data_IF_736985625291
#
_entry.id   IF_736985625291
#
_cell.length_a   1.000
_cell.length_b   1.000
_cell.length_c   1.000
_cell.angle_alpha   90.00
_cell.angle_beta   90.00
_cell.angle_gamma   90.00
#
_symmetry.space_group_name_H-M   'P 1'
#
loop_
_entity.id
_entity.type
_entity.pdbx_description
1 polymer ?
#
# COMPACT_ATOMS: atom_id res chain seq x y z
N UNK A 1 16.18 -23.20 24.12
CA UNK A 1 16.08 -23.74 24.69
C UNK A 1 15.60 -22.80 26.19
N UNK A 2 14.11 -22.37 26.12
CA UNK A 2 13.29 -22.31 27.03
C UNK A 2 14.13 -21.31 28.09
N UNK A 3 13.19 -19.69 28.90
CA UNK A 3 11.59 -20.10 28.96
C UNK A 3 11.21 -18.16 29.10
N UNK A 4 10.38 -17.87 28.40
CA UNK A 4 9.76 -16.38 28.80
C UNK A 4 8.03 -16.48 29.16
N UNK A 5 8.20 -16.83 30.52
CA UNK A 5 6.93 -17.17 31.12
C UNK A 5 6.30 -16.25 31.13
N UNK A 6 4.76 -16.04 30.80
CA UNK A 6 4.27 -14.69 31.27
C UNK A 6 3.75 -14.67 32.41
N UNK A 7 3.72 -13.44 32.70
CA UNK A 7 2.68 -13.26 33.66
C UNK A 7 1.71 -11.87 33.91
N UNK A 8 0.72 -11.70 33.23
CA UNK A 8 -0.61 -10.82 33.23
C UNK A 8 -1.31 -11.50 34.88
N UNK A 9 -1.14 -10.36 35.57
CA UNK A 9 -2.24 -10.87 36.97
C UNK A 9 -2.59 -9.65 37.51
N UNK A 10 -3.23 -8.81 37.10
CA UNK A 10 -4.57 -8.40 38.15
C UNK A 10 -4.63 -8.61 39.56
N UNK A 11 -4.56 -6.73 39.53
CA UNK A 11 -4.60 -6.46 41.25
C UNK A 11 -5.72 -5.19 41.11
N UNK A 12 -6.93 -5.42 40.88
CA UNK A 12 -8.02 -4.73 41.66
C UNK A 12 -8.16 -5.64 42.83
N UNK A 13 -8.17 -4.53 43.99
CA UNK A 13 -9.42 -4.75 45.28
C UNK A 13 -8.14 -4.07 46.61
N UNK A 14 -8.81 -3.00 47.32
CA UNK A 14 -8.36 -2.79 48.52
C UNK A 14 -7.23 -1.02 48.59
N UNK A 15 -8.31 -0.37 49.72
CA UNK A 15 -7.24 0.08 51.12
C UNK A 15 -6.58 1.85 50.82
N UNK A 16 -7.82 2.70 50.24
CA UNK A 16 -7.49 4.26 50.41
C UNK A 16 -7.34 4.00 51.98
N UNK A 17 -6.30 4.11 52.43
CA UNK A 17 -5.65 5.29 53.82
C UNK A 17 -4.36 5.71 54.01
N UNK A 18 -4.40 7.04 53.77
CA UNK A 18 -3.37 8.07 54.14
C UNK A 18 -1.98 7.73 53.86
N UNK A 19 -1.51 8.25 52.45
CA UNK A 19 0.43 8.00 52.69
C UNK A 19 0.53 9.49 52.21
N UNK A 20 1.07 10.35 53.51
CA UNK A 20 2.04 11.18 53.05
C UNK A 20 2.89 11.51 52.46
N UNK A 21 2.81 12.72 51.40
CA UNK A 21 4.27 12.38 50.68
C UNK A 21 5.37 13.19 51.36
N UNK A 22 6.32 13.06 52.24
CA UNK A 22 7.36 13.45 52.64
C UNK A 22 8.56 11.62 53.28
N UNK A 23 9.28 11.34 52.16
CA UNK A 23 10.26 10.48 52.48
C UNK A 23 10.77 9.43 51.02
N UNK A 24 10.79 9.63 49.80
CA UNK A 24 11.82 9.04 49.52
C UNK A 24 12.81 9.23 48.47
N UNK A 25 14.13 9.28 49.00
CA UNK A 25 15.62 9.83 47.90
C UNK A 25 15.66 9.22 47.05
N UNK A 26 15.31 8.96 45.86
CA UNK A 26 15.39 9.00 44.48
C UNK A 26 15.15 9.99 43.55
N UNK A 27 15.01 11.16 43.40
CA UNK A 27 15.02 11.89 42.08
C UNK A 27 16.02 12.74 41.42
N UNK A 28 16.96 11.40 41.07
CA UNK A 28 17.92 11.54 40.12
C UNK A 28 17.76 10.87 38.52
N UNK A 29 17.67 10.74 38.03
CA UNK A 29 18.02 9.92 36.41
C UNK A 29 15.50 9.92 36.05
N UNK A 30 15.76 10.79 34.92
CA UNK A 30 14.58 10.25 34.56
C UNK A 30 14.13 11.51 33.26
N UNK A 31 14.99 12.45 32.92
CA UNK A 31 15.19 13.18 32.05
C UNK A 31 15.94 13.04 30.61
N UNK A 32 15.51 11.82 30.18
CA UNK A 32 15.62 12.32 28.74
C UNK A 32 14.96 13.51 28.02
N UNK A 33 15.50 14.20 27.35
CA UNK A 33 15.41 15.03 26.32
C UNK A 33 14.29 14.54 25.14
N UNK A 34 13.34 14.07 25.57
CA UNK A 34 12.36 13.36 24.23
C UNK A 34 12.35 14.61 23.51
N UNK A 35 14.12 13.92 22.20
CA UNK A 35 13.86 15.04 20.97
C UNK A 35 12.57 15.12 20.05
N UNK A 36 11.85 16.07 20.26
CA UNK A 36 10.54 15.88 19.52
C UNK A 36 10.98 16.43 18.33
N UNK A 37 10.89 16.08 16.82
CA UNK A 37 11.56 16.52 15.92
C UNK A 37 10.82 18.06 15.48
N UNK A 38 11.57 19.19 15.14
CA UNK A 38 10.93 20.12 14.66
C UNK A 38 9.60 20.18 14.04
N UNK A 39 9.01 21.04 13.62
CA UNK A 39 7.93 21.26 12.79
C UNK A 39 8.87 21.01 10.98
N UNK A 40 9.72 22.02 10.94
CA UNK A 40 10.22 21.91 10.11
C UNK A 40 10.82 20.57 9.61
N UNK A 41 11.58 19.70 10.16
CA UNK A 41 12.29 18.51 10.39
C UNK A 41 11.18 17.30 9.82
N UNK A 42 9.81 17.44 10.07
CA UNK A 42 8.62 16.76 9.86
C UNK A 42 8.19 16.94 8.44
N UNK A 43 8.36 18.34 8.20
CA UNK A 43 7.69 18.82 6.32
C UNK A 43 9.01 18.36 5.81
N UNK A 44 10.33 18.69 6.07
CA UNK A 44 11.15 18.57 5.26
C UNK A 44 11.33 16.41 4.61
N UNK A 45 11.34 15.97 5.76
CA UNK A 45 11.11 14.21 6.13
C UNK A 45 9.75 14.17 4.90
N UNK A 46 8.41 14.81 4.83
CA UNK A 46 7.53 14.34 4.20
C UNK A 46 7.64 14.70 2.88
N UNK A 47 8.25 15.80 2.54
CA UNK A 47 8.48 16.33 1.36
C UNK A 47 9.75 15.14 0.40
N UNK A 48 10.45 14.36 0.89
CA UNK A 48 11.44 13.99 0.52
C UNK A 48 10.79 12.68 0.08
N UNK A 49 10.16 12.03 1.11
CA UNK A 49 9.07 10.79 1.26
C UNK A 49 8.52 10.95 -0.19
N UNK A 50 7.62 11.95 -0.21
CA UNK A 50 7.25 12.09 -1.61
C UNK A 50 7.72 11.98 -2.61
N UNK A 51 8.45 12.75 -2.84
CA UNK A 51 9.39 12.87 -4.13
C UNK A 51 10.06 11.62 -4.49
N UNK A 52 10.50 10.44 -3.12
CA UNK A 52 10.96 9.40 -3.56
C UNK A 52 10.25 8.52 -3.89
N UNK A 53 8.57 8.54 -3.71
CA UNK A 53 7.52 7.89 -4.35
C UNK A 53 7.17 7.77 -5.56
N UNK A 54 6.98 8.86 -5.82
CA UNK A 54 7.00 9.59 -7.60
C UNK A 54 7.83 8.96 -8.31
N UNK A 55 9.25 8.96 -7.93
CA UNK A 55 10.12 8.52 -8.81
C UNK A 55 10.21 7.21 -8.73
N UNK A 56 9.71 6.93 -7.77
CA UNK A 56 9.67 5.08 -8.05
C UNK A 56 8.40 4.34 -8.92
N UNK A 57 7.65 4.97 -8.97
CA UNK A 57 6.11 4.82 -9.56
C UNK A 57 6.81 5.21 -11.14
N UNK A 58 7.50 6.31 -11.49
CA UNK A 58 8.17 6.69 -12.66
C UNK A 58 9.06 5.29 -13.43
N UNK A 59 9.61 5.04 -12.30
CA UNK A 59 10.93 4.25 -12.75
C UNK A 59 10.04 2.85 -13.09
N UNK A 60 9.24 1.98 -12.58
CA UNK A 60 8.44 1.44 -12.51
C UNK A 60 7.54 1.25 -14.02
N UNK A 61 6.94 2.49 -14.54
CA UNK A 61 5.94 2.79 -15.36
C UNK A 61 7.20 2.62 -16.22
N UNK A 62 8.25 3.59 -16.54
CA UNK A 62 9.59 3.04 -17.62
C UNK A 62 9.97 1.62 -17.70
N UNK A 63 10.22 1.31 -17.21
CA UNK A 63 10.36 -0.11 -16.54
C UNK A 63 9.97 -1.43 -17.73
N UNK A 64 7.67 -1.20 -17.07
CA UNK A 64 7.33 -1.79 -17.97
C UNK A 64 6.91 -1.73 -19.34
N UNK A 65 7.49 -0.71 -20.10
CA UNK A 65 7.72 -0.23 -21.87
C UNK A 65 7.97 -1.58 -22.38
N UNK A 66 8.59 -1.97 -22.07
CA UNK A 66 8.94 -3.64 -22.60
C UNK A 66 7.94 -4.52 -22.94
N UNK A 67 6.77 -4.04 -22.41
CA UNK A 67 5.22 -4.87 -22.81
C UNK A 67 5.08 -4.68 -24.00
N UNK A 68 5.29 -3.16 -24.64
CA UNK A 68 4.55 -2.81 -25.80
C UNK A 68 5.37 -3.17 -27.16
N UNK A 69 6.73 -3.91 -26.53
CA UNK A 69 7.34 -4.84 -28.13
C UNK A 69 6.89 -6.21 -27.76
N UNK A 70 6.35 -7.06 -26.98
CA UNK A 70 5.95 -8.33 -26.95
C UNK A 70 5.23 -8.49 -28.54
N UNK A 71 5.52 -9.49 -29.04
CA UNK A 71 4.83 -9.95 -30.33
C UNK A 71 4.11 -11.07 -30.25
N UNK A 72 3.13 -11.33 -31.04
CA UNK A 72 2.08 -12.51 -30.78
C UNK A 72 2.98 -13.88 -30.77
N UNK A 73 2.20 -14.88 -29.56
CA UNK A 73 2.92 -16.04 -29.05
C UNK A 73 4.11 -15.33 -28.21
N UNK A 74 4.55 -14.10 -27.81
CA UNK A 74 5.00 -13.89 -26.23
C UNK A 74 5.55 -15.08 -25.10
N UNK A 75 4.69 -16.24 -24.90
CA UNK A 75 4.85 -16.76 -24.35
C UNK A 75 4.95 -17.99 -24.59
N UNK A 76 5.37 -18.59 -25.69
CA UNK A 76 5.81 -20.16 -26.46
C UNK A 76 4.00 -19.82 -26.65
N UNK A 77 3.27 -19.53 -26.66
CA UNK A 77 1.74 -20.27 -27.10
C UNK A 77 1.15 -19.10 -27.82
N UNK A 78 -0.36 -19.10 -27.40
CA UNK A 78 -0.99 -17.88 -28.18
C UNK A 78 -1.05 -16.71 -27.69
N UNK A 79 -0.37 -16.30 -26.87
CA UNK A 79 -0.53 -15.00 -26.27
C UNK A 79 -0.60 -13.82 -27.67
N UNK A 80 -1.67 -12.67 -27.22
CA UNK A 80 -1.11 -11.65 -28.24
C UNK A 80 -0.68 -10.35 -27.93
N UNK A 81 -0.33 -9.62 -28.67
CA UNK A 81 0.22 -8.30 -27.90
C UNK A 81 -0.28 -7.45 -27.29
N UNK A 82 0.01 -6.90 -26.74
CA UNK A 82 -0.70 -5.67 -25.38
C UNK A 82 -0.62 -3.98 -26.54
N UNK A 83 -2.07 -3.65 -26.79
CA UNK A 83 -2.70 -2.31 -26.95
C UNK A 83 -1.69 -1.43 -26.58
N UNK A 84 -1.23 -0.27 -27.07
CA UNK A 84 -0.37 0.99 -26.54
C UNK A 84 -1.52 1.38 -25.53
N UNK A 85 -2.96 1.42 -25.74
CA UNK A 85 -3.98 2.22 -25.35
C UNK A 85 -4.09 1.22 -23.69
N UNK A 86 -4.33 -0.06 -24.05
CA UNK A 86 -4.15 -0.43 -22.70
C UNK A 86 -2.95 -0.26 -21.55
N UNK A 87 -2.19 -0.06 -22.00
CA UNK A 87 -0.60 -0.04 -21.24
C UNK A 87 -0.84 1.61 -20.78
N UNK A 88 -1.03 2.45 -21.57
CA UNK A 88 -1.52 3.81 -21.04
C UNK A 88 -2.54 4.24 -19.94
N UNK A 89 -3.69 3.69 -20.25
CA UNK A 89 -4.91 3.22 -19.28
C UNK A 89 -4.38 3.20 -17.85
N UNK A 90 -3.89 1.54 -18.00
CA UNK A 90 -3.36 1.17 -16.56
C UNK A 90 -2.25 2.19 -15.93
N UNK A 91 -1.64 2.58 -16.38
CA UNK A 91 -0.09 3.37 -15.87
C UNK A 91 -0.66 4.69 -15.66
N UNK A 92 -1.80 5.58 -16.74
CA UNK A 92 -2.36 6.72 -16.26
C UNK A 92 -3.02 6.37 -14.70
N UNK A 93 -4.07 5.36 -14.82
CA UNK A 93 -4.27 4.80 -13.61
C UNK A 93 -3.70 4.82 -12.00
N UNK A 94 -3.06 3.97 -12.65
CA UNK A 94 -1.74 3.37 -11.42
C UNK A 94 -1.54 5.46 -10.50
N UNK A 95 -0.80 5.94 -11.62
CA UNK A 95 -0.54 7.58 -11.47
C UNK A 95 -1.34 8.36 -10.56
N UNK A 96 -2.86 8.04 -11.00
CA UNK A 96 -3.83 8.74 -10.51
C UNK A 96 -4.33 8.21 -8.70
N UNK A 97 -4.02 6.60 -8.78
CA UNK A 97 -4.50 6.41 -7.59
C UNK A 97 -3.26 6.42 -6.39
N UNK A 98 -1.87 6.38 -7.39
CA UNK A 98 -1.00 6.99 -6.70
C UNK A 98 -0.96 8.13 -5.78
N UNK A 99 -0.78 9.17 -6.67
CA UNK A 99 -1.35 10.42 -6.28
C UNK A 99 -2.16 10.73 -5.37
N UNK A 100 -3.43 10.16 -5.19
CA UNK A 100 -4.32 10.51 -4.41
C UNK A 100 -4.52 9.87 -3.12
N UNK A 101 -3.53 8.67 -2.33
CA UNK A 101 -3.10 7.83 -1.72
C UNK A 101 -2.33 8.62 -0.85
N UNK A 102 -0.72 9.43 -1.68
CA UNK A 102 -0.11 9.99 -1.55
C UNK A 102 -0.58 11.62 -0.86
N UNK A 103 -1.62 12.11 -1.21
CA UNK A 103 -2.09 13.38 -1.01
C UNK A 103 -2.93 13.07 0.70
N UNK A 104 -3.53 12.07 0.54
CA UNK A 104 -4.72 11.87 1.45
C UNK A 104 -4.38 10.99 2.58
N UNK A 105 -3.47 10.20 2.32
CA UNK A 105 -2.96 9.20 3.60
C UNK A 105 -1.22 9.62 3.94
N UNK A 106 -0.93 9.93 3.52
CA UNK A 106 0.78 10.13 3.62
C UNK A 106 1.36 9.05 3.92
N UNK A 107 1.44 7.99 3.59
CA UNK A 107 2.06 6.58 4.17
C UNK A 107 2.91 5.96 2.90
N UNK A 108 4.13 5.34 3.04
CA UNK A 108 4.17 4.23 1.87
C UNK A 108 3.49 3.72 1.43
N UNK A 109 3.42 3.06 0.35
CA UNK A 109 2.48 1.72 -0.09
C UNK A 109 3.60 0.92 -0.95
N UNK A 110 3.04 0.00 -1.49
CA UNK A 110 3.80 -1.15 -2.41
C UNK A 110 3.48 -0.88 -3.55
N UNK A 111 4.35 -0.73 -4.54
CA UNK A 111 3.96 -0.81 -6.03
C UNK A 111 3.59 -1.99 -6.70
N UNK A 112 2.21 -2.00 -7.74
CA UNK A 112 2.20 -3.31 -7.94
C UNK A 112 2.92 -3.59 -9.16
N UNK A 113 3.15 -5.33 -9.55
CA UNK A 113 3.61 -5.16 -10.70
C UNK A 113 2.69 -4.95 -11.69
N UNK A 114 2.85 -5.01 -12.79
CA UNK A 114 2.97 -4.21 -13.99
C UNK A 114 2.69 -5.97 -15.11
N UNK A 115 1.27 -6.41 -15.30
CA UNK A 115 1.46 -8.08 -15.91
C UNK A 115 0.77 -7.95 -16.75
N UNK A 116 1.43 -8.16 -18.32
CA UNK A 116 0.48 -8.46 -19.31
C UNK A 116 -0.09 -10.26 -19.26
N UNK A 117 -1.07 -10.22 -19.72
CA UNK A 117 -2.05 -11.13 -19.96
C UNK A 117 -2.18 -11.84 -21.48
N UNK A 118 -1.92 -13.21 -21.59
CA UNK A 118 -2.24 -13.62 -22.80
C UNK A 118 -3.52 -13.49 -23.76
N UNK A 119 -4.45 -12.98 -23.47
CA UNK A 119 -5.40 -12.23 -23.95
C UNK A 119 -5.35 -11.44 -24.62
N UNK A 120 -3.86 -10.44 -24.59
CA UNK A 120 -3.62 -8.96 -24.48
C UNK A 120 -3.78 -7.69 -23.74
N UNK A 121 -4.70 -8.78 -22.63
CA UNK A 121 -5.12 -7.31 -21.33
C UNK A 121 -3.93 -7.38 -20.41
N UNK A 122 -3.84 -6.42 -19.33
CA UNK A 122 -2.99 -6.49 -18.51
C UNK A 122 -3.09 -5.93 -17.09
N UNK A 123 -2.74 -6.75 -16.35
CA UNK A 123 -2.92 -6.85 -14.63
C UNK A 123 -2.34 -5.50 -13.81
N UNK A 124 -2.78 -4.57 -13.13
CA UNK A 124 -1.72 -4.37 -11.97
C UNK A 124 -2.34 -4.78 -10.87
N UNK A 125 -1.30 -5.70 -10.20
CA UNK A 125 -1.19 -6.72 -9.32
C UNK A 125 -0.78 -6.36 -7.93
N UNK A 126 -1.58 -6.06 -6.87
CA UNK A 126 -0.26 -6.28 -5.33
C UNK A 126 -0.69 -7.47 -5.15
N UNK A 127 0.91 -8.18 -3.90
CA UNK A 127 0.79 -9.11 -3.62
C UNK A 127 1.75 -8.78 -2.54
N UNK A 128 0.91 -8.95 -1.06
CA UNK A 128 1.41 -8.99 -0.19
C UNK A 128 1.64 -9.79 1.18
N UNK A 129 1.95 -9.88 2.33
CA UNK A 129 1.63 -10.26 3.43
C UNK A 129 0.31 -10.58 3.81
N UNK A 130 -0.69 -9.98 3.66
CA UNK A 130 -1.84 -9.59 3.54
C UNK A 130 -2.92 -9.81 3.07
N UNK A 131 -2.98 -9.86 1.64
CA UNK A 131 -3.92 -9.96 0.55
C UNK A 131 -3.28 -9.79 -0.88
N UNK A 132 -4.00 -9.86 -1.83
CA UNK A 132 -3.96 -9.57 -2.92
C UNK A 132 -5.04 -8.41 -3.27
N UNK A 133 -4.72 -7.79 -4.52
CA UNK A 133 -5.65 -7.07 -4.55
C UNK A 133 -4.90 -6.89 -6.68
N UNK A 134 -6.06 -7.35 -7.70
CA UNK A 134 -5.86 -7.42 -9.07
C UNK A 134 -6.89 -6.36 -9.68
N UNK A 135 -6.02 -5.68 -10.91
CA UNK A 135 -6.71 -4.70 -11.37
C UNK A 135 -6.72 -4.81 -13.00
N UNK A 136 -7.59 -5.23 -13.55
CA UNK A 136 -7.17 -5.98 -15.00
C UNK A 136 -7.31 -4.64 -16.07
N UNK A 137 -7.02 -4.76 -17.15
CA UNK A 137 -7.34 -3.80 -18.29
C UNK A 137 -7.77 -4.50 -19.72
N UNK A 138 -8.32 -4.19 -20.28
CA UNK A 138 -9.12 -4.77 -21.37
C UNK A 138 -9.69 -3.97 -22.44
N UNK A 139 -9.43 -4.53 -23.89
CA UNK A 139 -10.46 -4.37 -24.65
C UNK A 139 -11.72 -4.18 -24.74
N UNK A 140 -12.48 -4.93 -23.89
CA UNK A 140 -13.91 -5.47 -24.10
C UNK A 140 -14.37 -4.28 -23.52
N UNK A 141 -14.16 -3.02 -22.37
CA UNK A 141 -14.34 -2.06 -21.98
C UNK A 141 -13.08 -0.85 -21.45
N UNK A 142 -12.82 -0.19 -22.63
CA UNK A 142 -11.71 0.69 -22.37
C UNK A 142 -11.79 1.77 -21.28
N UNK A 143 -13.08 2.16 -20.80
CA UNK A 143 -13.38 2.89 -19.96
C UNK A 143 -13.37 2.49 -18.39
N UNK A 144 -13.63 0.86 -18.72
CA UNK A 144 -13.59 0.11 -17.33
C UNK A 144 -12.64 -0.93 -16.90
N UNK A 145 -12.09 -0.57 -15.88
CA UNK A 145 -10.86 -1.78 -15.52
C UNK A 145 -11.85 -3.09 -14.48
N UNK A 146 -11.78 -4.22 -14.67
CA UNK A 146 -12.42 -5.49 -13.76
C UNK A 146 -11.31 -4.91 -12.43
N UNK A 147 -11.97 -5.59 -11.24
CA UNK A 147 -11.14 -5.37 -10.20
C UNK A 147 -11.30 -6.86 -9.23
N UNK A 148 -10.31 -7.56 -8.81
CA UNK A 148 -10.78 -8.35 -7.39
C UNK A 148 -9.73 -7.81 -6.52
N UNK A 149 -9.71 -8.11 -5.02
CA UNK A 149 -9.21 -7.95 -3.69
C UNK A 149 -9.82 -9.08 -3.10
N UNK A 150 -8.49 -9.93 -2.21
CA UNK A 150 -9.03 -10.71 -1.31
C UNK A 150 -7.94 -10.71 0.26
N UNK A 151 -8.17 -10.62 1.21
CA UNK A 151 -7.15 -11.30 2.84
C UNK A 151 -7.74 -12.19 3.08
N UNK A 152 -5.95 -12.93 2.67
CA UNK A 152 -5.46 -14.22 2.97
C UNK A 152 -6.80 -15.04 4.46
N UNK A 153 -5.81 -13.81 5.58
CA UNK A 153 -6.20 -14.58 6.72
C UNK A 153 -8.55 -14.06 7.32
N UNK A 154 -9.05 -13.46 6.47
CA UNK A 154 -9.78 -13.35 7.10
C UNK A 154 -11.23 -13.50 5.97
N UNK A 155 -11.29 -13.90 5.17
CA UNK A 155 -11.89 -14.67 3.58
C UNK A 155 -12.83 -13.17 3.31
N UNK A 156 -12.60 -12.15 3.36
CA UNK A 156 -12.62 -10.74 3.29
C UNK A 156 -12.20 -10.50 1.64
N UNK A 157 -13.18 -10.23 0.53
CA UNK A 157 -12.89 -10.17 -0.90
C UNK A 157 -13.71 -9.15 -1.26
N UNK A 158 -13.11 -8.19 -2.37
CA UNK A 158 -14.02 -7.43 -3.00
C UNK A 158 -13.89 -7.70 -4.07
N UNK A 159 -15.03 -7.80 -5.14
CA UNK A 159 -14.83 -7.80 -6.88
C UNK A 159 -15.52 -6.57 -7.55
N UNK A 160 -15.21 -6.18 -8.59
CA UNK A 160 -16.46 -5.11 -9.51
C UNK A 160 -15.73 -4.55 -10.71
N UNK A 161 -16.24 -3.52 -10.84
CA UNK A 161 -15.49 -2.77 -12.04
C UNK A 161 -15.77 -0.63 -11.43
N UNK A 162 -14.48 -0.63 -12.03
CA UNK A 162 -14.18 0.89 -11.92
C UNK A 162 -14.48 1.44 -13.45
N UNK A 163 -14.00 2.35 -13.66
CA UNK A 163 -14.37 3.78 -14.35
C UNK A 163 -12.41 4.28 -14.09
N UNK A 164 -12.12 4.17 -15.50
CA UNK A 164 -10.62 4.37 -15.23
C UNK A 164 -10.32 5.92 -15.07
N UNK A 165 -10.57 6.40 -15.48
CA UNK A 165 -10.64 8.12 -15.17
C UNK A 165 -10.96 8.66 -13.64
N UNK A 166 -11.87 8.16 -12.84
CA UNK A 166 -12.16 8.48 -11.58
C UNK A 166 -11.47 7.66 -10.12
N UNK A 167 -11.35 8.44 -9.32
CA UNK A 167 -10.70 7.63 -7.94
C UNK A 167 -11.96 7.63 -7.51
N UNK A 168 -12.44 5.74 -7.35
CA UNK A 168 -12.90 5.48 -5.95
C UNK A 168 -12.28 5.13 -4.83
N UNK A 169 -12.72 6.00 -3.51
CA UNK A 169 -11.53 6.19 -2.48
C UNK A 169 -11.95 4.29 -1.87
N UNK A 170 -12.93 3.91 -1.55
CA UNK A 170 -13.18 2.14 -0.99
C UNK A 170 -11.75 1.62 -1.81
N UNK A 171 -11.23 1.87 -3.16
CA UNK A 171 -10.48 1.02 -3.65
C UNK A 171 -9.25 1.42 -3.53
N UNK A 172 -8.75 2.62 -3.23
CA UNK A 172 -8.12 3.25 -2.94
C UNK A 172 -7.54 2.95 -1.35
N UNK A 173 -8.68 3.11 -0.21
CA UNK A 173 -8.50 2.42 0.53
C UNK A 173 -8.04 0.60 0.89
N UNK A 174 -8.77 -0.07 0.03
CA UNK A 174 -8.15 -1.18 -0.68
C UNK A 174 -6.40 -1.45 -1.15
N UNK A 175 -5.96 -0.66 -1.84
CA UNK A 175 -4.52 -0.74 -2.06
C UNK A 175 -4.22 -0.24 -1.11
N UNK A 176 -4.61 0.68 0.17
CA UNK A 176 -3.36 1.20 1.31
C UNK A 176 -3.79 -0.04 2.26
N UNK A 177 -4.57 -0.44 2.18
CA UNK A 177 -4.54 -1.62 3.52
C UNK A 177 -4.67 -3.16 3.45
N UNK A 178 -4.60 -3.45 2.02
CA UNK A 178 -3.65 -4.73 1.54
C UNK A 178 -2.12 -4.54 1.01
N UNK A 179 -1.79 -3.46 1.16
CA UNK A 179 -0.18 -3.05 1.48
C UNK A 179 -0.09 -3.37 3.30
#
# INVERSE_FOLDING_TARGET
MAEIATAISSFLTKGWRNFTWTDFPLYRFWHHPTITPSQQELKDGEIKIAYTYKSKVDELIEQSKYILNLKEGWDEEDALPIDKTIWENATSFLRTYVNYIDQHYRIPFELPEINPLRDGSMDLEWRTAKGRLLINFNNRNPQKASFYGDRYANEDSIKGNVDIKEVKEHLAIWMKNCL
#
